data_IF_626100920974
#
_entry.id   IF_626100920974
#
_cell.length_a   1.000
_cell.length_b   1.000
_cell.length_c   1.000
_cell.angle_alpha   90.00
_cell.angle_beta   90.00
_cell.angle_gamma   90.00
#
_symmetry.space_group_name_H-M   'P 1'
#
loop_
_entity.id
_entity.type
_entity.pdbx_description
1 polymer ?
#
# COMPACT_ATOMS: atom_id res chain seq x y z
N UNK A 1 -3.61 9.55 -23.69
CA UNK A 1 -3.61 9.84 -22.30
C UNK A 1 -5.09 10.75 -22.25
N UNK A 2 -5.72 10.56 -21.32
CA UNK A 2 -6.92 11.33 -20.85
C UNK A 2 -6.61 11.78 -19.80
N UNK A 3 -7.86 12.26 -18.98
CA UNK A 3 -7.67 13.34 -18.07
C UNK A 3 -7.48 12.84 -16.21
N UNK A 4 -7.03 11.36 -16.56
CA UNK A 4 -6.51 11.13 -15.14
C UNK A 4 -5.63 9.80 -15.53
N UNK A 5 -4.75 10.41 -14.86
CA UNK A 5 -3.61 9.04 -14.78
C UNK A 5 -3.43 8.29 -13.86
N UNK A 6 -3.79 8.17 -12.51
CA UNK A 6 -3.24 7.74 -10.81
C UNK A 6 -4.49 8.15 -10.75
N UNK A 7 -5.49 6.80 -9.90
CA UNK A 7 -6.59 7.15 -8.62
C UNK A 7 -6.21 7.80 -7.51
N UNK A 8 -4.44 7.35 -6.90
CA UNK A 8 -4.19 7.79 -5.91
C UNK A 8 -2.75 7.80 -5.62
N UNK A 9 -1.68 8.19 -5.22
CA UNK A 9 -0.47 8.80 -4.59
C UNK A 9 -0.24 8.61 -3.39
N UNK A 10 0.45 7.63 -2.62
CA UNK A 10 0.94 7.65 -1.32
C UNK A 10 2.61 7.55 -1.43
N UNK A 11 2.67 8.79 -0.68
CA UNK A 11 4.58 8.87 -0.30
C UNK A 11 4.59 9.18 1.16
N UNK A 12 5.64 7.86 1.23
CA UNK A 12 6.07 7.68 2.80
C UNK A 12 7.44 8.35 2.56
N UNK A 13 8.14 9.05 3.35
CA UNK A 13 9.37 9.50 4.28
C UNK A 13 10.07 8.47 5.55
N UNK A 14 11.05 8.22 5.18
CA UNK A 14 11.89 7.72 6.14
C UNK A 14 13.42 8.35 6.43
N UNK A 15 14.30 8.50 7.58
CA UNK A 15 15.58 9.11 7.91
C UNK A 15 15.95 7.77 6.73
N UNK A 16 17.12 8.58 6.79
CA UNK A 16 18.13 8.10 5.86
C UNK A 16 19.81 8.54 6.70
N UNK A 17 20.88 7.96 6.38
CA UNK A 17 21.95 7.95 6.16
C UNK A 17 22.56 9.20 5.63
N UNK A 18 23.33 10.51 6.07
CA UNK A 18 23.35 11.77 5.54
C UNK A 18 23.83 11.69 3.68
N UNK A 19 24.79 10.26 3.74
CA UNK A 19 25.60 9.69 2.85
C UNK A 19 25.15 9.16 1.63
N UNK A 20 23.71 8.64 1.81
CA UNK A 20 22.32 8.18 1.04
C UNK A 20 21.61 9.23 0.13
N UNK A 21 21.08 8.62 -0.32
CA UNK A 21 19.18 9.22 -0.79
C UNK A 21 18.11 8.00 -1.41
N UNK A 22 17.91 6.87 -1.04
CA UNK A 22 17.49 6.14 -1.39
C UNK A 22 15.86 6.62 -2.08
N UNK A 23 15.52 6.42 -3.10
CA UNK A 23 14.47 6.65 -3.45
C UNK A 23 12.93 4.71 -4.51
N UNK A 24 12.31 4.76 -4.26
CA UNK A 24 11.30 3.53 -4.66
C UNK A 24 10.22 3.95 -4.81
N UNK A 25 10.00 3.62 -6.32
CA UNK A 25 8.36 3.86 -7.09
C UNK A 25 7.68 2.37 -7.21
N UNK A 26 6.76 2.51 -6.61
CA UNK A 26 5.75 0.94 -6.82
C UNK A 26 5.06 1.80 -7.56
N UNK A 27 4.04 1.01 -8.23
CA UNK A 27 2.53 1.03 -9.33
C UNK A 27 1.98 -0.05 -8.48
N UNK A 28 0.68 0.12 -8.56
CA UNK A 28 -0.44 -0.32 -8.46
C UNK A 28 -1.32 -0.38 -9.71
N UNK A 29 -1.33 -1.79 -10.52
CA UNK A 29 -2.11 -1.78 -11.24
C UNK A 29 -3.69 -1.72 -11.21
N UNK A 30 -4.47 -1.47 -11.97
CA UNK A 30 -6.42 -2.02 -12.17
C UNK A 30 -6.78 -3.12 -11.33
N UNK A 31 -5.80 -4.13 -11.30
CA UNK A 31 -6.22 -5.38 -10.76
C UNK A 31 -5.70 -5.15 -8.84
N UNK A 32 -6.52 -4.20 -8.57
CA UNK A 32 -6.01 -3.68 -7.02
C UNK A 32 -6.51 -4.97 -6.04
N UNK A 33 -5.95 -6.24 -5.79
CA UNK A 33 -6.47 -7.22 -5.19
C UNK A 33 -5.89 -7.64 -3.90
N UNK A 34 -5.43 -6.27 -3.09
CA UNK A 34 -4.77 -7.31 -1.79
C UNK A 34 -5.50 -7.39 -0.45
N UNK A 35 -5.75 -8.46 0.36
CA UNK A 35 -6.07 -8.32 1.73
C UNK A 35 -5.60 -8.58 3.02
N UNK A 36 -6.19 -7.93 3.78
CA UNK A 36 -5.40 -8.16 5.17
C UNK A 36 -6.41 -9.18 5.96
N UNK A 37 -5.45 -9.84 6.86
CA UNK A 37 -6.41 -10.75 7.40
C UNK A 37 -5.66 -11.05 8.75
N UNK A 38 -6.45 -11.24 10.06
CA UNK A 38 -6.27 -11.29 11.29
C UNK A 38 -6.37 -12.40 11.66
N UNK A 39 -5.50 -13.34 12.29
CA UNK A 39 -5.46 -14.63 13.08
C UNK A 39 -5.80 -14.65 14.75
N UNK A 40 -6.93 -14.66 15.37
CA UNK A 40 -6.44 -14.51 17.15
C UNK A 40 -5.71 -16.05 17.59
N UNK A 41 -5.61 -15.79 19.11
CA UNK A 41 -5.04 -16.79 19.61
C UNK A 41 -6.01 -18.08 19.93
N UNK A 42 -7.42 -17.68 19.30
CA UNK A 42 -8.23 -18.87 19.35
C UNK A 42 -8.84 -19.61 18.55
N UNK A 43 -7.79 -19.81 17.05
CA UNK A 43 -8.08 -19.66 15.67
C UNK A 43 -8.98 -18.84 15.11
N UNK A 44 -9.88 -17.84 15.39
CA UNK A 44 -10.41 -17.34 15.06
C UNK A 44 -9.63 -16.54 13.89
N UNK A 45 -10.86 -16.00 12.65
CA UNK A 45 -9.97 -15.15 11.58
C UNK A 45 -11.17 -14.16 11.31
N UNK A 46 -10.50 -13.24 10.98
CA UNK A 46 -10.82 -11.69 9.96
C UNK A 46 -10.53 -11.01 9.14
N UNK A 47 -10.90 -11.05 7.82
CA UNK A 47 -10.40 -10.28 6.99
C UNK A 47 -10.79 -9.05 7.07
N UNK A 48 -9.75 -7.95 7.01
CA UNK A 48 -10.29 -6.45 7.22
C UNK A 48 -10.90 -6.57 5.65
N UNK A 49 -11.88 -5.41 5.66
CA UNK A 49 -12.72 -4.73 4.38
C UNK A 49 -11.77 -4.24 3.95
N UNK A 50 -11.94 -4.18 2.56
CA UNK A 50 -10.94 -3.09 1.90
C UNK A 50 -11.70 -1.60 1.87
N UNK A 51 -11.37 -0.99 2.87
CA UNK A 51 -11.03 0.52 2.77
C UNK A 51 -10.69 1.07 1.48
N UNK A 52 -11.55 1.63 0.73
CA UNK A 52 -10.86 2.50 -0.44
C UNK A 52 -10.35 3.37 0.00
N UNK A 53 -8.83 3.68 0.22
CA UNK A 53 -8.42 5.12 0.68
C UNK A 53 -8.12 5.79 -0.20
#
# INVERSE_FOLDING_TARGET
GGDTTCLAVHVETMPRHPASYPVGVVIECHAHRHAHARVGPDGTFAVKEAAHE
#
